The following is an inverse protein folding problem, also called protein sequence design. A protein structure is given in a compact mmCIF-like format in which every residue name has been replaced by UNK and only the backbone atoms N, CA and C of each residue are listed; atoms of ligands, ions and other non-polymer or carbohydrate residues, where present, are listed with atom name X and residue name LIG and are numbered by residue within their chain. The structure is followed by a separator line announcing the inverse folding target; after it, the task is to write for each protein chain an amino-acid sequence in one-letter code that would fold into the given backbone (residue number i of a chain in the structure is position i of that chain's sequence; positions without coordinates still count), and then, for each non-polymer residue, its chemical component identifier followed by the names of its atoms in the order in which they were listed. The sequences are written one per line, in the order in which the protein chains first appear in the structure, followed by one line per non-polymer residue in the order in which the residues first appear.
data_IF_102529656555
#
_entry.id   IF_102529656555
#
_cell.length_a   1.000
_cell.length_b   1.000
_cell.length_c   1.000
_cell.angle_alpha   90.00
_cell.angle_beta   90.00
_cell.angle_gamma   90.00
#
_symmetry.space_group_name_H-M   'P 1'
#
loop_
_entity.id
_entity.type
_entity.pdbx_description
1 polymer ?
#
# COMPACT_ATOMS: atom_id res chain seq x y z
N UNK A 1 -7.88 8.17 7.67
CA UNK A 1 -8.13 7.79 8.96
C UNK A 1 -6.61 7.39 9.57
N UNK A 2 -6.65 7.93 10.64
CA UNK A 2 -5.09 7.83 11.56
C UNK A 2 -4.62 6.59 11.13
N UNK A 3 -5.11 5.56 11.17
CA UNK A 3 -3.87 4.03 11.00
C UNK A 3 -3.83 4.09 10.13
N UNK A 4 -4.58 4.16 8.83
CA UNK A 4 -4.01 4.26 7.54
C UNK A 4 -3.00 5.22 7.01
N UNK A 5 -2.78 6.46 7.19
CA UNK A 5 -1.93 7.50 7.48
C UNK A 5 -0.54 6.89 7.96
N UNK A 6 -0.77 6.36 9.02
CA UNK A 6 0.62 6.03 9.53
C UNK A 6 1.11 4.75 8.75
N UNK A 7 -0.01 4.18 8.35
CA UNK A 7 0.82 2.61 7.33
C UNK A 7 1.54 3.10 6.03
N UNK A 8 0.62 4.12 5.35
CA UNK A 8 1.04 4.78 4.23
C UNK A 8 2.23 5.62 4.41
N UNK A 9 2.65 6.04 5.42
CA UNK A 9 3.62 7.13 5.70
C UNK A 9 4.73 6.09 6.18
N UNK A 10 4.73 5.14 6.99
CA UNK A 10 5.47 3.75 6.92
C UNK A 10 6.39 3.48 5.64
N UNK A 11 5.53 3.32 4.48
CA UNK A 11 5.98 2.57 3.26
C UNK A 11 6.81 3.96 2.40
N UNK A 12 6.31 5.41 2.74
CA UNK A 12 6.80 6.39 2.06
C UNK A 12 8.03 6.59 2.21
N UNK A 13 8.68 6.86 4.27
CA UNK A 13 9.99 6.54 4.49
C UNK A 13 10.46 5.52 4.08
N UNK A 14 10.54 4.24 4.17
CA UNK A 14 11.30 2.90 4.00
C UNK A 14 11.48 2.48 2.59
N UNK A 15 10.05 2.63 1.64
CA UNK A 15 10.23 1.97 0.47
C UNK A 15 10.35 3.24 -0.93
N UNK A 16 9.82 4.02 -0.70
CA UNK A 16 8.42 5.43 -1.30
C UNK A 16 10.35 5.67 -2.73
N UNK A 17 10.93 6.17 -2.08
CA UNK A 17 12.27 6.44 -1.86
C UNK A 17 13.26 5.61 -3.15
N UNK A 18 13.61 4.37 -2.91
CA UNK A 18 14.08 3.59 -3.74
C UNK A 18 12.99 2.91 -4.46
N UNK A 19 11.42 2.87 -4.78
CA UNK A 19 10.38 2.34 -5.44
C UNK A 19 11.15 3.13 -7.19
N UNK A 20 10.50 1.86 -7.54
CA UNK A 20 10.91 2.49 -9.29
C UNK A 20 9.74 2.74 -9.88
N UNK A 21 9.78 3.52 -10.41
CA UNK A 21 8.05 4.67 -11.02
C UNK A 21 7.43 3.99 -11.36
N UNK A 22 7.24 2.96 -11.43
CA UNK A 22 5.85 1.47 -11.83
C UNK A 22 5.42 1.48 -10.58
N UNK A 23 6.07 1.43 -9.70
CA UNK A 23 6.09 1.06 -7.74
C UNK A 23 4.87 2.62 -7.63
N UNK A 24 6.16 3.68 -8.16
CA UNK A 24 5.24 4.90 -7.42
C UNK A 24 3.76 5.17 -7.83
N UNK A 25 3.63 4.75 -9.53
CA UNK A 25 2.70 5.72 -10.17
C UNK A 25 1.57 4.51 -9.56
N UNK A 26 1.84 3.38 -9.32
CA UNK A 26 0.29 2.19 -8.45
C UNK A 26 0.35 2.59 -7.23
N UNK A 27 1.00 3.39 -6.35
CA UNK A 27 1.22 3.60 -4.93
C UNK A 27 0.10 5.53 -5.19
N UNK A 28 -0.03 6.25 -6.32
CA UNK A 28 -0.25 7.29 -6.50
C UNK A 28 -1.85 7.04 -7.28
N UNK A 29 -1.61 5.87 -7.87
CA UNK A 29 -3.40 5.29 -8.00
C UNK A 29 -4.30 4.58 -7.13
N UNK A 30 -3.43 3.98 -5.85
CA UNK A 30 -3.85 3.21 -5.03
C UNK A 30 -4.56 4.72 -3.94
N UNK A 31 -3.84 5.80 -4.12
CA UNK A 31 -4.18 6.95 -3.22
C UNK A 31 -5.21 7.75 -3.76
N UNK A 32 -5.72 7.38 -5.23
CA UNK A 32 -7.09 7.88 -5.16
C UNK A 32 -8.53 6.97 -4.81
N UNK A 33 -7.86 5.65 -4.39
CA UNK A 33 -8.98 5.11 -3.30
C UNK A 33 -9.46 5.66 -2.38
N UNK A 34 -10.98 5.06 -2.03
CA UNK A 34 -11.38 5.41 -0.96
C UNK A 34 -10.76 5.39 0.42
N UNK A 35 -10.42 6.09 1.24
CA UNK A 35 -9.62 5.37 2.90
C UNK A 35 -10.18 3.97 3.35
N UNK A 36 -12.00 3.87 3.40
CA UNK A 36 -12.28 2.41 3.45
C UNK A 36 -11.78 1.11 2.77
N UNK A 37 -11.51 1.55 1.36
CA UNK A 37 -11.50 0.50 0.27
C UNK A 37 -10.12 0.12 0.90
N UNK A 38 -9.06 1.15 1.06
CA UNK A 38 -7.64 1.29 0.74
C UNK A 38 -7.54 0.57 2.68
N UNK A 39 -7.69 0.60 3.45
CA UNK A 39 -7.98 0.50 4.41
C UNK A 39 -7.95 -1.34 4.53
N UNK A 40 -8.54 -1.40 3.84
CA UNK A 40 -9.22 -2.82 3.54
C UNK A 40 -7.97 -4.04 2.80
N UNK A 41 -7.48 -3.33 2.09
CA UNK A 41 -6.36 -3.92 1.11
C UNK A 41 -5.22 -4.35 1.81
N UNK A 42 -4.84 -2.69 2.37
CA UNK A 42 -3.94 -2.73 3.61
C UNK A 42 -3.63 -3.40 4.26
N UNK A 43 -4.92 -4.12 5.13
CA UNK A 43 -4.88 -4.94 6.49
C UNK A 43 -4.95 -6.23 5.43
N UNK A 44 -5.15 -6.77 4.58
CA UNK A 44 -5.72 -7.73 4.14
C UNK A 44 -6.79 -8.80 3.75
N UNK A 45 -7.93 -7.66 4.17
CA UNK A 45 -9.21 -7.98 4.72
C UNK A 45 -9.85 -8.32 3.29
N UNK A 46 -9.40 -7.80 2.22
CA UNK A 46 -9.61 -7.78 0.49
C UNK A 46 -8.62 -8.25 -0.32
N UNK A 47 -8.58 -8.84 -1.46
CA UNK A 47 -7.31 -9.48 -1.73
C UNK A 47 -7.15 -8.10 -2.85
N UNK A 48 -5.71 -8.25 -3.11
CA UNK A 48 -5.55 -6.89 -4.14
C UNK A 48 -5.31 -7.30 -4.96
N UNK A 49 -5.40 -6.34 -6.61
CA UNK A 49 -5.55 -6.90 -8.03
C UNK A 49 -3.96 -7.34 -7.88
N UNK A 50 -3.40 -8.79 -8.80
CA UNK A 50 -2.65 -8.96 -9.38
C UNK A 50 -0.97 -7.76 -9.72
N UNK A 51 -1.32 -6.62 -10.30
CA UNK A 51 -0.56 -5.36 -10.42
C UNK A 51 -0.15 -4.78 -8.75
N UNK A 52 -1.43 -5.16 -8.16
CA UNK A 52 -0.59 -4.22 -6.71
C UNK A 52 -0.26 -4.85 -5.72
N UNK A 53 -0.37 -6.68 -5.91
CA UNK A 53 0.60 -7.38 -4.78
C UNK A 53 1.26 -6.86 -4.52
N UNK A 54 2.77 -6.80 -5.03
CA UNK A 54 4.30 -6.45 -4.36
C UNK A 54 3.89 -5.43 -3.87
N UNK A 55 3.28 -4.26 -4.25
CA UNK A 55 3.01 -2.77 -3.25
C UNK A 55 2.42 -3.13 -2.09
N UNK A 56 0.94 -3.75 -2.16
CA UNK A 56 0.29 -4.11 -0.83
C UNK A 56 1.47 -5.02 0.17
N UNK A 57 2.15 -5.67 -0.07
CA UNK A 57 3.31 -6.48 0.38
C UNK A 57 4.05 -5.96 1.32
N UNK A 58 4.74 -4.88 0.67
CA UNK A 58 5.44 -3.68 0.98
C UNK A 58 4.77 -2.69 2.18
N UNK A 59 3.44 -2.19 1.95
CA UNK A 59 2.99 -1.06 2.62
C UNK A 59 2.44 -2.04 3.83
N UNK A 60 1.78 -3.19 4.15
CA UNK A 60 1.09 -4.04 4.41
C UNK A 60 1.96 -4.58 6.16
N UNK A 61 3.25 -4.64 5.75
CA UNK A 61 4.60 -5.25 6.56
C UNK A 61 4.32 -6.15 7.45
N UNK A 62 3.28 -7.02 6.96
CA UNK A 62 2.87 -8.55 7.78
C UNK A 62 3.96 -9.10 6.45
N UNK A 63 5.07 -9.93 7.20
CA UNK A 63 5.36 -11.11 6.81
C UNK A 63 4.34 -11.93 6.11
N UNK A 64 3.83 -12.50 4.94
CA UNK A 64 3.35 -13.36 4.40
C UNK A 64 4.00 -14.66 5.29
N UNK A 65 2.63 -15.31 6.07
CA UNK A 65 3.26 -16.52 6.62
C UNK A 65 2.86 -17.24 5.29
#
# INVERSE_FOLDING_TARGET
MLELDIILERYLQQHYIDASAKERAQFIELLEMQDPQLYQLVTGAISPAKIYTELITKISSKPVS
#
